data_IF_046106061494
#
_entry.id   IF_046106061494
#
_cell.length_a   1.000
_cell.length_b   1.000
_cell.length_c   1.000
_cell.angle_alpha   90.00
_cell.angle_beta   90.00
_cell.angle_gamma   90.00
#
_symmetry.space_group_name_H-M   'P 1'
#
loop_
_entity.id
_entity.type
_entity.pdbx_description
1 polymer ?
#
# COMPACT_ATOMS: atom_id res chain seq x y z
N UNK A 1 -10.42 -13.50 -16.43
CA UNK A 1 -10.00 -12.77 -15.34
C UNK A 1 -11.31 -11.83 -15.67
N UNK A 2 -11.84 -11.17 -16.81
CA UNK A 2 -13.37 -10.63 -16.50
C UNK A 2 -14.29 -11.06 -15.25
N UNK A 3 -14.43 -12.00 -15.41
CA UNK A 3 -15.45 -12.68 -13.90
C UNK A 3 -15.13 -12.04 -12.51
N UNK A 4 -13.97 -12.14 -12.19
CA UNK A 4 -13.35 -11.70 -10.90
C UNK A 4 -13.63 -10.24 -10.96
N UNK A 5 -13.20 -9.27 -11.57
CA UNK A 5 -13.50 -7.83 -11.80
C UNK A 5 -14.85 -7.64 -11.71
N UNK A 6 -15.58 -8.36 -12.65
CA UNK A 6 -17.24 -8.08 -12.10
C UNK A 6 -17.82 -8.13 -10.96
N UNK A 7 -17.55 -9.43 -10.56
CA UNK A 7 -17.59 -9.81 -9.02
C UNK A 7 -17.55 -8.85 -8.23
N UNK A 8 -16.15 -8.20 -7.97
CA UNK A 8 -15.36 -7.43 -7.26
C UNK A 8 -15.62 -5.80 -7.28
N UNK A 9 -15.87 -5.66 -8.45
CA UNK A 9 -16.11 -4.03 -8.57
C UNK A 9 -17.44 -3.94 -9.18
N UNK A 10 -18.48 -4.45 -9.44
CA UNK A 10 -19.40 -4.16 -9.84
C UNK A 10 -20.46 -4.97 -8.73
N UNK A 11 -20.35 -6.06 -8.46
CA UNK A 11 -21.04 -6.58 -7.18
C UNK A 11 -20.25 -6.67 -5.82
N UNK A 12 -19.89 -5.72 -5.71
CA UNK A 12 -18.80 -5.45 -4.26
C UNK A 12 -18.63 -6.84 -3.99
N UNK A 13 -17.96 -7.95 -4.39
CA UNK A 13 -18.07 -9.48 -3.42
C UNK A 13 -16.19 -9.47 -3.21
N UNK A 14 -16.40 -9.94 -1.90
CA UNK A 14 -14.78 -9.76 -1.39
C UNK A 14 -14.96 -11.37 -0.89
N UNK A 15 -13.95 -12.45 -2.17
CA UNK A 15 -14.32 -13.95 -1.90
C UNK A 15 -13.09 -14.01 -1.01
N UNK A 16 -12.29 -13.18 -1.09
CA UNK A 16 -10.64 -13.80 0.31
C UNK A 16 -9.97 -12.90 1.50
N UNK A 17 -11.06 -14.08 2.39
CA UNK A 17 -11.28 -14.09 4.09
C UNK A 17 -9.52 -13.87 4.34
N UNK A 18 -9.41 -12.95 5.64
CA UNK A 18 -8.24 -13.07 6.32
C UNK A 18 -8.54 -14.09 7.32
N UNK A 19 -7.92 -15.49 7.65
CA UNK A 19 -8.11 -16.56 8.50
C UNK A 19 -7.74 -16.07 9.76
N UNK A 20 -7.20 -15.05 10.29
CA UNK A 20 -6.68 -14.54 11.62
C UNK A 20 -7.78 -13.27 11.73
N UNK A 21 -8.17 -12.71 11.44
CA UNK A 21 -9.12 -11.25 11.79
C UNK A 21 -10.27 -11.83 10.95
N UNK A 22 -10.67 -12.38 10.18
CA UNK A 22 -12.06 -12.62 9.39
C UNK A 22 -12.03 -11.29 8.87
N UNK A 23 -11.05 -10.68 8.33
CA UNK A 23 -11.24 -9.67 7.29
C UNK A 23 -11.20 -10.16 6.09
N UNK A 24 -12.21 -9.38 4.85
CA UNK A 24 -12.68 -9.56 3.27
C UNK A 24 -11.78 -9.00 2.98
N UNK A 25 -11.66 -8.99 1.62
CA UNK A 25 -10.86 -8.47 0.73
C UNK A 25 -11.47 -8.77 -0.88
N UNK A 26 -11.39 -8.10 -1.97
CA UNK A 26 -11.52 -8.18 -3.43
C UNK A 26 -10.59 -9.10 -3.97
N UNK A 27 -9.08 -8.65 -4.02
CA UNK A 27 -7.97 -9.70 -4.46
C UNK A 27 -7.26 -9.87 -3.57
N UNK A 28 -6.30 -11.64 -4.08
CA UNK A 28 -4.91 -12.18 -2.96
C UNK A 28 -4.32 -11.18 -2.86
N UNK A 29 -4.13 -10.38 -3.85
CA UNK A 29 -2.86 -9.32 -3.16
C UNK A 29 -3.46 -8.33 -2.11
N UNK A 30 -4.35 -7.57 -2.33
CA UNK A 30 -4.88 -7.01 -1.13
C UNK A 30 -4.65 -7.76 0.61
N UNK A 31 -5.04 -9.53 0.27
CA UNK A 31 -5.48 -10.47 1.70
C UNK A 31 -4.02 -10.19 1.85
N UNK A 32 -2.68 -10.63 1.08
CA UNK A 32 -1.54 -11.07 0.86
C UNK A 32 -0.45 -9.68 1.87
N UNK A 33 -0.98 -8.72 1.33
CA UNK A 33 -0.43 -7.31 2.07
C UNK A 33 -1.25 -7.17 2.88
N UNK A 34 -2.30 -7.40 3.72
CA UNK A 34 -2.58 -7.31 5.09
C UNK A 34 -2.58 -7.98 6.14
N UNK A 35 -1.87 -9.21 5.52
CA UNK A 35 -1.54 -10.46 6.71
C UNK A 35 -0.05 -9.98 6.71
N UNK A 36 0.75 -9.16 6.01
CA UNK A 36 2.20 -8.98 6.22
C UNK A 36 2.22 -8.10 6.87
N UNK A 37 1.15 -6.80 6.55
CA UNK A 37 1.35 -5.43 7.39
C UNK A 37 0.36 -5.57 9.04
N UNK A 38 -0.04 -6.56 9.23
CA UNK A 38 -0.86 -6.06 10.40
C UNK A 38 -1.11 -7.50 11.12
N UNK A 39 -0.29 -8.46 10.98
CA UNK A 39 -0.15 -9.88 11.41
C UNK A 39 1.14 -10.38 11.37
N UNK A 40 2.17 -10.22 10.61
CA UNK A 40 3.49 -10.47 10.75
C UNK A 40 4.22 -9.10 10.75
N UNK A 41 4.04 -7.83 11.16
CA UNK A 41 4.59 -6.70 10.72
C UNK A 41 5.64 -6.61 10.38
N UNK A 42 5.37 -7.00 9.11
CA UNK A 42 7.09 -7.18 7.95
C UNK A 42 6.78 -5.59 8.02
N UNK A 43 7.99 -5.15 7.94
CA UNK A 43 8.11 -3.65 7.72
C UNK A 43 8.82 -3.72 5.87
N UNK A 44 8.42 -2.97 4.85
CA UNK A 44 8.97 -3.46 3.68
C UNK A 44 9.51 -2.23 3.07
N UNK A 45 8.98 -0.73 2.65
CA UNK A 45 9.34 0.12 2.16
C UNK A 45 9.64 1.33 3.31
N UNK A 46 10.83 1.75 2.98
CA UNK A 46 11.27 2.80 4.00
C UNK A 46 11.56 3.80 3.25
N UNK A 47 10.93 5.18 3.85
CA UNK A 47 11.82 6.45 2.91
C UNK A 47 13.14 6.72 3.72
N UNK A 48 13.96 6.78 2.94
CA UNK A 48 15.26 7.03 3.76
C UNK A 48 15.65 8.25 4.31
N UNK A 49 15.22 9.23 3.83
CA UNK A 49 15.16 10.46 4.81
C UNK A 49 14.33 10.79 6.41
N UNK A 50 12.93 10.44 6.13
CA UNK A 50 12.06 10.53 6.83
C UNK A 50 11.97 8.97 8.03
N UNK A 51 12.80 8.11 8.01
CA UNK A 51 12.99 6.77 8.30
C UNK A 51 11.63 6.26 9.03
N UNK A 52 10.36 6.71 7.58
CA UNK A 52 9.30 6.11 7.49
C UNK A 52 8.78 4.53 6.89
N UNK A 53 8.38 3.75 7.33
CA UNK A 53 7.85 2.46 7.15
C UNK A 53 6.38 2.60 6.56
N UNK A 54 6.68 2.45 4.90
CA UNK A 54 5.17 1.87 4.12
C UNK A 54 5.16 0.46 3.53
N UNK A 55 3.50 -0.08 3.71
CA UNK A 55 3.41 -1.01 3.25
C UNK A 55 3.17 -1.47 1.62
N UNK A 56 3.20 -0.39 0.83
CA UNK A 56 2.44 -0.24 -0.77
C UNK A 56 4.34 0.44 -0.81
N UNK A 57 4.76 0.01 -2.18
CA UNK A 57 5.68 1.37 -2.96
C UNK A 57 4.70 2.20 -3.86
N UNK A 58 3.74 2.15 -4.17
CA UNK A 58 2.89 3.32 -4.71
C UNK A 58 2.71 4.24 -3.40
N UNK A 59 2.64 3.82 -2.68
CA UNK A 59 2.25 4.67 -1.03
C UNK A 59 3.37 5.21 -0.65
N UNK A 60 4.72 4.48 -0.60
CA UNK A 60 6.11 5.69 -0.49
C UNK A 60 6.29 6.37 -1.82
N UNK A 61 6.42 5.87 -3.16
CA UNK A 61 6.34 7.01 -4.42
C UNK A 61 5.16 8.31 -4.39
N UNK A 62 4.02 8.26 -3.59
CA UNK A 62 3.28 9.16 -3.31
C UNK A 62 3.46 10.20 -2.19
N UNK A 63 4.67 9.56 -1.03
CA UNK A 63 5.30 10.32 0.11
C UNK A 63 6.09 10.88 -0.65
N UNK A 64 6.81 10.48 -1.32
CA UNK A 64 7.90 11.19 -1.82
C UNK A 64 7.84 12.48 -2.69
N UNK A 65 6.87 12.25 -3.73
CA UNK A 65 6.41 13.13 -4.84
C UNK A 65 5.31 13.96 -3.66
N UNK A 66 4.99 13.61 -2.81
CA UNK A 66 4.29 15.27 -2.00
C UNK A 66 5.30 15.85 -0.93
N UNK A 67 5.68 14.49 -0.36
CA UNK A 67 6.80 15.36 1.03
C UNK A 67 8.14 15.82 0.74
N UNK A 68 8.82 15.25 -0.25
CA UNK A 68 10.23 14.89 -0.90
C UNK A 68 10.15 16.15 -2.37
N UNK A 69 9.13 15.95 -2.86
CA UNK A 69 9.78 16.65 -4.15
C UNK A 69 9.47 18.28 -3.71
N UNK A 70 8.99 18.71 -3.11
CA UNK A 70 8.70 20.06 -2.68
C UNK A 70 10.32 20.48 -1.36
N UNK A 71 10.75 19.81 -0.62
CA UNK A 71 12.09 19.75 -0.40
C UNK A 71 13.47 19.55 -1.29
N UNK A 72 13.36 19.09 -2.07
CA UNK A 72 14.08 19.05 -3.49
C UNK A 72 14.22 20.55 -3.66
N UNK A 73 13.34 20.95 -4.00
CA UNK A 73 13.20 22.37 -5.20
C UNK A 73 13.63 23.09 -4.21
N UNK A 74 13.32 23.21 -3.09
CA UNK A 74 13.92 23.94 -2.27
C UNK A 74 15.50 23.85 -1.83
N UNK A 75 15.95 22.85 -1.77
CA UNK A 75 17.71 22.76 -1.72
C UNK A 75 18.02 22.89 -3.16
N UNK A 76 17.40 23.00 -4.27
CA UNK A 76 18.17 22.85 -5.27
C UNK A 76 17.96 24.18 -5.61
N UNK A 77 16.75 25.05 -4.77
CA UNK A 77 16.91 26.29 -5.25
C UNK A 77 17.71 28.03 -4.38
N UNK A 78 17.53 27.26 -3.36
CA UNK A 78 19.04 27.89 -1.72
C UNK A 78 20.74 27.58 -2.29
N UNK A 79 20.66 26.55 -3.24
CA UNK A 79 21.88 26.04 -3.60
C UNK A 79 22.91 26.91 -5.21
#
# INVERSE_FOLDING_TARGET
MFDLHIRCVHLREKPHQCKICEKYFSTKTNLSQHIRAVHKKEKRFQCEEYKKWVFQKSNLEKHIRQMHSMYIVLETLFA
#
